data_IF_873998564098
#
_entry.id   IF_873998564098
#
_cell.length_a   1.000
_cell.length_b   1.000
_cell.length_c   1.000
_cell.angle_alpha   90.00
_cell.angle_beta   90.00
_cell.angle_gamma   90.00
#
_symmetry.space_group_name_H-M   'P 1'
#
loop_
_entity.id
_entity.type
_entity.pdbx_description
1 polymer ?
#
# COMPACT_ATOMS: atom_id res chain seq x y z
N UNK A 1 12.76 19.60 -8.21
CA UNK A 1 11.79 19.67 -6.29
C UNK A 1 10.82 17.90 -6.92
N UNK A 2 11.10 17.13 -6.15
CA UNK A 2 10.09 16.55 -6.37
C UNK A 2 8.89 15.96 -6.02
N UNK A 3 7.93 15.56 -7.30
CA UNK A 3 6.78 15.81 -6.69
C UNK A 3 6.21 13.89 -6.84
N UNK A 4 5.55 13.74 -5.55
CA UNK A 4 5.57 12.03 -5.22
C UNK A 4 4.51 11.81 -4.58
N UNK A 5 3.57 10.81 -4.94
CA UNK A 5 2.37 10.35 -4.66
C UNK A 5 2.76 9.21 -3.46
N UNK A 6 2.18 9.69 -1.92
CA UNK A 6 2.24 9.18 -0.46
C UNK A 6 1.23 7.98 -0.32
N UNK A 7 1.03 6.87 -0.64
CA UNK A 7 0.43 5.71 -0.66
C UNK A 7 0.77 5.05 0.23
N UNK A 8 -0.14 4.28 1.36
CA UNK A 8 0.74 3.46 2.68
C UNK A 8 -0.40 2.51 2.52
N UNK A 9 0.04 0.95 3.01
CA UNK A 9 -0.64 0.06 3.63
C UNK A 9 -0.46 -0.48 4.60
N UNK A 10 -1.62 -1.01 5.54
CA UNK A 10 -1.61 -0.96 7.43
C UNK A 10 -2.24 -2.24 6.98
N UNK A 11 -1.59 -3.08 8.36
CA UNK A 11 -1.84 -4.15 8.87
C UNK A 11 -2.36 -3.70 10.11
N UNK A 12 -3.50 -3.78 10.82
CA UNK A 12 -3.29 -3.65 11.90
C UNK A 12 -4.22 -5.14 12.82
N UNK A 13 -3.52 -5.70 13.95
CA UNK A 13 -4.01 -6.61 14.69
C UNK A 13 -4.04 -6.00 16.17
N UNK A 14 -5.57 -6.42 16.73
CA UNK A 14 -6.00 -6.27 18.08
C UNK A 14 -5.06 -6.51 19.05
N UNK A 15 -4.58 -7.38 19.05
CA UNK A 15 -3.68 -8.78 20.19
C UNK A 15 -2.93 -9.06 19.38
N UNK A 16 -1.00 -8.91 19.97
CA UNK A 16 -0.02 -9.07 19.20
C UNK A 16 0.27 -10.68 18.36
N UNK A 17 0.05 -10.88 17.38
CA UNK A 17 0.43 -12.22 16.63
C UNK A 17 1.91 -13.13 16.43
N UNK A 18 1.84 -14.02 16.50
CA UNK A 18 2.88 -14.93 16.68
C UNK A 18 3.61 -14.37 15.41
N UNK A 19 2.90 -14.34 14.50
CA UNK A 19 3.73 -13.67 12.88
C UNK A 19 2.63 -12.96 12.16
N UNK A 20 2.91 -11.93 11.49
CA UNK A 20 1.90 -11.05 10.78
C UNK A 20 3.13 -10.23 9.68
N UNK A 21 1.88 -10.25 9.06
CA UNK A 21 3.18 -9.52 7.25
C UNK A 21 1.85 -9.12 6.90
N UNK A 22 2.39 -8.25 6.58
CA UNK A 22 1.61 -6.90 5.34
C UNK A 22 2.41 -6.72 3.98
N UNK A 23 1.98 -6.81 2.82
CA UNK A 23 2.66 -6.96 1.11
C UNK A 23 1.28 -5.83 0.76
N UNK A 24 2.34 -4.85 -0.05
CA UNK A 24 1.55 -3.88 -0.43
C UNK A 24 1.78 -3.79 -1.92
N UNK A 25 1.73 -3.01 -2.64
CA UNK A 25 1.94 -2.75 -4.24
C UNK A 25 0.70 -1.70 -4.80
N UNK A 26 1.38 -0.96 -5.48
CA UNK A 26 1.23 0.08 -5.94
C UNK A 26 1.32 0.39 -7.26
N UNK A 27 0.35 0.43 -8.33
CA UNK A 27 -0.17 0.37 -9.57
C UNK A 27 -0.96 2.19 -10.03
N UNK A 28 -0.38 2.55 -11.03
CA UNK A 28 -1.07 3.49 -12.07
C UNK A 28 -2.17 2.94 -13.02
N UNK A 29 -3.00 3.35 -13.24
CA UNK A 29 -3.97 2.80 -14.31
C UNK A 29 -3.61 3.66 -15.84
N UNK A 30 -3.18 2.78 -16.77
CA UNK A 30 -3.27 3.18 -17.98
C UNK A 30 -4.90 2.75 -18.39
N UNK A 31 -4.89 3.59 -20.01
CA UNK A 31 -6.15 3.26 -20.80
C UNK A 31 -6.26 1.44 -21.10
N UNK A 32 -5.32 1.08 -21.51
CA UNK A 32 -5.08 -0.31 -21.58
C UNK A 32 -4.21 -1.08 -20.29
N UNK A 33 -5.10 -1.49 -19.05
CA UNK A 33 -4.31 -2.46 -18.01
C UNK A 33 -3.41 -1.10 -17.19
N UNK A 34 -2.32 -2.00 -16.51
CA UNK A 34 -2.12 -1.18 -15.29
C UNK A 34 -0.56 -1.47 -15.00
N UNK A 35 0.20 0.21 -14.94
CA UNK A 35 1.35 0.10 -14.22
C UNK A 35 2.08 -0.39 -13.17
N UNK A 36 2.65 -1.14 -12.69
CA UNK A 36 2.94 -1.66 -11.53
C UNK A 36 4.37 -0.35 -11.28
N UNK A 37 3.68 0.05 -10.33
CA UNK A 37 4.68 1.19 -9.61
C UNK A 37 5.73 1.29 -8.68
N UNK A 38 5.64 0.35 -7.48
CA UNK A 38 5.77 -0.35 -6.28
C UNK A 38 5.29 -1.31 -5.49
N UNK A 39 6.00 -2.15 -4.84
CA UNK A 39 5.69 -3.05 -4.37
C UNK A 39 6.92 -2.42 -2.86
N UNK A 40 6.19 -3.35 -1.65
CA UNK A 40 6.87 -3.61 -0.59
C UNK A 40 6.19 -4.40 0.87
N UNK A 41 6.81 -4.97 0.99
CA UNK A 41 6.92 -5.94 2.50
C UNK A 41 7.10 -5.72 3.90
N UNK A 42 6.32 -5.80 4.80
CA UNK A 42 6.83 -5.84 6.52
C UNK A 42 6.67 -7.05 7.37
N UNK A 43 7.27 -8.00 8.06
CA UNK A 43 6.96 -8.89 8.55
C UNK A 43 7.30 -8.68 10.20
N UNK A 44 6.81 -9.58 11.43
CA UNK A 44 7.18 -9.32 12.35
C UNK A 44 5.86 -9.71 13.66
N UNK A 45 6.66 -10.43 14.74
CA UNK A 45 5.65 -10.75 15.94
C UNK A 45 5.07 -9.03 16.14
N UNK A 46 4.64 -8.08 15.34
CA UNK A 46 4.02 -7.00 15.82
C UNK A 46 2.67 -6.71 15.28
N UNK A 47 1.79 -6.06 16.10
CA UNK A 47 0.30 -5.66 16.24
C UNK A 47 0.28 -4.53 15.01
N UNK A 48 1.49 -3.76 14.64
CA UNK A 48 1.14 -2.76 14.05
C UNK A 48 2.11 -2.94 12.46
N UNK A 49 1.75 -2.66 11.30
CA UNK A 49 2.95 -2.82 10.31
C UNK A 49 2.14 -2.21 9.08
N UNK A 50 3.29 -1.15 8.26
CA UNK A 50 2.66 -0.16 7.68
C UNK A 50 3.85 -0.21 6.50
N UNK A 51 3.72 -0.55 5.04
CA UNK A 51 4.04 -0.73 3.85
C UNK A 51 3.91 0.63 3.26
N UNK A 52 5.34 1.70 3.03
CA UNK A 52 5.23 3.00 2.24
C UNK A 52 5.24 2.85 0.85
N UNK A 53 4.24 3.09 0.36
CA UNK A 53 4.51 2.45 -1.41
C UNK A 53 4.63 4.44 -2.33
N UNK A 54 5.45 5.08 -1.72
CA UNK A 54 5.67 6.19 -2.45
C UNK A 54 6.52 5.62 -3.62
N UNK A 55 6.26 6.62 -4.63
CA UNK A 55 6.89 6.85 -6.24
C UNK A 55 7.19 8.17 -6.46
N UNK A 56 7.83 9.03 -7.10
CA UNK A 56 8.09 9.96 -7.62
C UNK A 56 7.22 10.11 -9.07
N UNK A 57 5.84 11.47 -9.11
CA UNK A 57 5.60 11.32 -10.57
C UNK A 57 5.90 13.04 -10.95
N UNK A 58 4.92 13.18 -12.15
CA UNK A 58 5.32 14.59 -13.08
C UNK A 58 4.48 15.76 -12.07
N UNK A 59 5.07 16.72 -11.93
CA UNK A 59 4.53 18.03 -11.58
C UNK A 59 2.84 18.23 -12.40
N UNK A 60 1.98 18.57 -11.69
CA UNK A 60 0.24 18.68 -12.41
C UNK A 60 -0.15 17.28 -12.83
N UNK A 61 0.67 16.02 -13.16
CA UNK A 61 0.40 14.95 -13.82
C UNK A 61 -1.39 14.66 -13.13
N UNK A 62 -2.31 14.04 -13.44
CA UNK A 62 -3.12 13.55 -13.08
C UNK A 62 -3.36 12.03 -13.51
N UNK A 63 -3.17 11.11 -12.57
CA UNK A 63 -3.45 9.54 -12.89
C UNK A 63 -4.01 8.82 -11.94
N UNK A 64 -5.09 8.31 -12.08
CA UNK A 64 -5.25 7.03 -11.08
C UNK A 64 -4.37 5.75 -10.80
N UNK A 65 -4.74 5.94 -9.17
CA UNK A 65 -3.50 4.87 -8.57
C UNK A 65 -4.52 3.78 -7.93
N UNK A 66 -3.75 2.71 -8.21
CA UNK A 66 -4.27 1.78 -7.77
C UNK A 66 -3.24 1.25 -5.99
N UNK A 67 -3.67 1.36 -5.15
CA UNK A 67 -2.59 0.57 -3.86
C UNK A 67 -3.70 -1.03 -3.87
N UNK A 68 -3.41 -2.19 -3.97
CA UNK A 68 -3.35 -3.10 -3.33
C UNK A 68 -2.33 -3.32 -1.91
N UNK A 69 -3.27 -4.32 -0.94
CA UNK A 69 -2.71 -4.93 0.15
C UNK A 69 -3.02 -6.09 0.39
N UNK A 70 -2.39 -7.34 1.03
CA UNK A 70 -2.48 -8.24 1.44
C UNK A 70 -2.10 -8.16 3.06
N UNK A 71 -3.25 -8.56 3.61
CA UNK A 71 -2.34 -9.26 5.22
C UNK A 71 -2.68 -10.23 5.82
N UNK A 72 -1.58 -10.82 6.42
CA UNK A 72 -1.42 -12.31 6.93
C UNK A 72 -0.96 -12.39 8.54
N UNK A 73 -1.59 -13.12 9.25
CA UNK A 73 -1.09 -12.81 10.38
C UNK A 73 -1.83 -14.32 11.60
N UNK A 74 -0.98 -14.77 12.08
CA UNK A 74 -1.44 -15.80 13.22
C UNK A 74 -1.26 -15.53 15.07
N UNK A 75 -2.57 -15.89 15.58
CA UNK A 75 -2.93 -15.66 16.89
C UNK A 75 -3.27 -16.77 17.28
N UNK A 76 -2.32 -17.75 18.29
CA UNK A 76 -2.42 -18.77 18.99
C UNK A 76 -2.62 -19.90 17.45
N UNK A 77 -3.16 -20.78 17.72
CA UNK A 77 -3.35 -21.43 16.30
C UNK A 77 -4.37 -21.16 15.31
N UNK A 78 -4.56 -20.05 15.17
CA UNK A 78 -5.44 -19.58 14.69
C UNK A 78 -4.82 -18.36 13.56
N UNK A 79 -4.88 -18.72 11.90
CA UNK A 79 -4.49 -17.88 10.69
C UNK A 79 -5.46 -16.93 10.20
N UNK A 80 -4.85 -15.71 10.24
CA UNK A 80 -5.99 -14.72 9.06
C UNK A 80 -5.56 -14.13 7.83
N UNK A 81 -6.13 -14.23 6.93
CA UNK A 81 -5.54 -13.87 5.60
C UNK A 81 -6.90 -12.76 4.97
N UNK A 82 -6.17 -11.71 4.97
CA UNK A 82 -7.06 -10.63 3.69
C UNK A 82 -6.31 -10.33 2.78
N UNK A 83 -7.11 -10.00 1.75
CA UNK A 83 -6.48 -9.68 0.66
C UNK A 83 -7.63 -7.94 0.38
N UNK A 84 -7.03 -6.85 0.18
CA UNK A 84 -7.54 -5.38 0.01
C UNK A 84 -7.38 -4.81 -1.14
N UNK A 85 -8.17 -4.40 -1.94
CA UNK A 85 -7.92 -3.33 -2.87
C UNK A 85 -8.07 -1.88 -2.01
N UNK A 86 -7.58 -1.20 -2.74
CA UNK A 86 -8.06 0.58 -2.37
C UNK A 86 -8.83 1.05 -3.36
N UNK A 87 -10.37 1.11 -3.39
CA UNK A 87 -10.83 1.22 -4.53
C UNK A 87 -10.99 2.67 -4.70
N UNK A 88 -10.49 3.51 -4.96
CA UNK A 88 -10.26 4.77 -5.33
C UNK A 88 -9.89 5.08 -6.70
N UNK A 89 -11.32 5.05 -7.43
CA UNK A 89 -11.22 5.62 -9.21
C UNK A 89 -11.22 6.99 -9.21
N UNK A 90 -10.45 8.10 -7.94
CA UNK A 90 -9.97 9.43 -8.10
C UNK A 90 -8.58 9.83 -8.58
N UNK A 91 -8.74 10.75 -9.72
CA UNK A 91 -7.96 11.17 -10.41
C UNK A 91 -7.08 12.10 -8.82
N UNK A 92 -5.76 11.38 -8.56
CA UNK A 92 -4.73 12.10 -7.66
C UNK A 92 -3.98 12.80 -8.60
N UNK A 93 -4.19 14.10 -7.87
CA UNK A 93 -2.92 15.15 -8.71
C UNK A 93 -1.64 14.61 -7.90
N UNK A 94 -0.21 14.87 -8.83
CA UNK A 94 0.58 15.04 -7.96
C UNK A 94 0.99 16.27 -7.31
N UNK A 95 1.14 16.08 -6.05
CA UNK A 95 1.45 17.42 -5.27
C UNK A 95 2.75 17.25 -4.88
N UNK A 96 3.50 18.19 -4.48
CA UNK A 96 4.75 18.28 -4.06
C UNK A 96 5.11 17.58 -2.76
N UNK A 97 5.69 16.85 -3.05
CA UNK A 97 5.84 15.79 -1.71
C UNK A 97 6.62 16.64 -0.19
N UNK A 98 5.95 16.55 0.47
CA UNK A 98 6.40 16.86 2.21
C UNK A 98 7.04 16.52 2.26
N UNK A 99 8.27 17.70 3.73
CA UNK A 99 9.52 16.95 4.31
C UNK A 99 8.90 16.27 4.90
#
# INVERSE_FOLDING_TARGET
MTYTINTHVIGRCKVTPSAHSVEGKLYRLRWFGQEHLKSGKRSGAKKYHQVNLNTKCKKNSKYVYRATGRFYSKVGKKTFAVSYYNQTPKKETCVKGGK
#
